data_IF_810792385717
#
_entry.id   IF_810792385717
#
_cell.length_a   1.000
_cell.length_b   1.000
_cell.length_c   1.000
_cell.angle_alpha   90.00
_cell.angle_beta   90.00
_cell.angle_gamma   90.00
#
_symmetry.space_group_name_H-M   'P 1'
#
loop_
_entity.id
_entity.type
_entity.pdbx_description
1 polymer ?
#
# COMPACT_ATOMS: atom_id res chain seq x y z
N UNK A 1 21.77 10.89 15.73
CA UNK A 1 20.28 10.71 14.58
C UNK A 1 19.98 11.81 14.28
N UNK A 2 19.95 12.10 13.03
CA UNK A 2 19.62 12.93 12.40
C UNK A 2 17.96 13.12 12.37
N UNK A 3 17.24 14.77 12.79
CA UNK A 3 15.91 14.52 13.15
C UNK A 3 15.26 15.62 12.55
N UNK A 4 14.46 15.94 11.87
CA UNK A 4 13.57 16.98 11.50
C UNK A 4 12.59 17.42 12.16
N UNK A 5 11.80 18.68 11.67
CA UNK A 5 10.62 18.65 12.49
C UNK A 5 9.71 18.98 11.63
N UNK A 6 8.33 17.87 11.76
CA UNK A 6 7.13 18.01 10.99
C UNK A 6 6.39 18.51 11.06
N UNK A 7 5.42 19.39 10.60
CA UNK A 7 4.41 20.43 10.86
C UNK A 7 3.18 19.85 11.78
N UNK A 8 3.10 18.79 11.92
CA UNK A 8 2.25 18.01 12.75
C UNK A 8 2.51 17.24 13.53
N UNK A 9 3.90 16.21 13.00
CA UNK A 9 3.95 15.18 13.90
C UNK A 9 5.25 15.18 14.86
N UNK A 10 5.40 16.96 14.78
CA UNK A 10 6.43 17.09 15.54
C UNK A 10 8.02 16.56 15.37
N UNK A 11 8.98 16.25 16.40
CA UNK A 11 10.23 15.97 16.44
C UNK A 11 10.50 14.16 15.64
N UNK A 12 10.70 14.22 14.50
CA UNK A 12 10.69 13.13 13.43
C UNK A 12 11.97 12.46 13.11
N UNK A 13 12.43 11.67 13.18
CA UNK A 13 13.97 11.46 12.83
C UNK A 13 13.81 10.90 11.36
N UNK A 14 15.32 11.16 10.80
CA UNK A 14 15.48 10.31 9.22
C UNK A 14 15.35 8.96 9.26
N UNK A 15 15.75 8.12 9.83
CA UNK A 15 14.65 6.63 9.70
C UNK A 15 13.22 6.91 9.58
N UNK A 16 12.74 7.52 10.77
CA UNK A 16 10.83 7.74 10.50
C UNK A 16 10.20 7.95 8.97
N UNK A 17 11.14 8.77 8.39
CA UNK A 17 10.45 9.15 7.57
C UNK A 17 11.26 8.27 6.04
N UNK A 18 12.64 7.70 6.07
CA UNK A 18 12.60 6.46 5.29
C UNK A 18 11.53 5.13 5.00
N UNK A 19 11.23 5.14 6.34
CA UNK A 19 10.24 4.07 7.01
C UNK A 19 9.06 4.59 5.71
N UNK A 20 8.74 5.43 6.45
CA UNK A 20 7.14 6.05 5.56
C UNK A 20 7.28 5.84 4.31
N UNK A 21 8.72 6.54 3.58
CA UNK A 21 9.21 6.04 2.19
C UNK A 21 8.95 5.06 1.52
N UNK A 22 9.77 4.11 2.12
CA UNK A 22 9.54 2.74 1.69
C UNK A 22 7.89 2.19 1.98
N UNK A 23 7.20 2.26 2.58
CA UNK A 23 5.85 2.48 3.18
C UNK A 23 4.59 2.78 2.29
N UNK A 24 5.12 3.77 1.85
CA UNK A 24 4.26 4.67 0.88
C UNK A 24 4.55 4.01 -0.54
N UNK A 25 5.89 3.30 -0.67
CA UNK A 25 6.34 2.90 -2.41
C UNK A 25 5.58 1.47 -2.54
N UNK A 26 5.35 1.10 -1.55
CA UNK A 26 4.36 -0.31 -1.31
C UNK A 26 3.09 -0.19 -1.43
N UNK A 27 2.75 0.58 -0.69
CA UNK A 27 1.08 1.00 -0.94
C UNK A 27 0.73 1.10 -1.98
N UNK A 28 1.70 1.64 -3.25
CA UNK A 28 2.00 1.94 -4.54
C UNK A 28 1.28 0.63 -5.51
N UNK A 29 2.58 -0.08 -4.73
CA UNK A 29 2.70 -1.11 -5.69
C UNK A 29 1.62 -2.68 -5.32
N UNK A 30 0.83 -2.03 -4.12
CA UNK A 30 -0.21 -2.81 -3.55
C UNK A 30 -1.42 -2.69 -4.71
N UNK A 31 -1.51 -1.34 -4.70
CA UNK A 31 -2.17 -0.58 -5.58
C UNK A 31 -2.82 -0.94 -7.17
N UNK A 32 -1.28 -1.12 -7.44
CA UNK A 32 -1.01 -1.54 -9.02
C UNK A 32 -1.38 -2.89 -9.54
N UNK A 33 -0.86 -3.46 -8.05
CA UNK A 33 -0.43 -4.80 -8.12
C UNK A 33 -2.59 -5.21 -7.98
N UNK A 34 -3.39 -4.68 -7.24
CA UNK A 34 -4.70 -5.13 -7.53
C UNK A 34 -5.33 -4.57 -8.37
N UNK A 35 -5.19 -3.61 -9.41
CA UNK A 35 -5.74 -3.44 -10.58
C UNK A 35 -5.08 -4.22 -11.68
N UNK A 36 -3.84 -4.95 -11.68
CA UNK A 36 -3.90 -5.77 -13.08
C UNK A 36 -4.57 -7.23 -12.34
N UNK A 37 -4.45 -7.54 -11.24
CA UNK A 37 -5.14 -8.61 -10.82
C UNK A 37 -6.47 -8.49 -11.31
N UNK A 38 -7.47 -7.51 -10.97
CA UNK A 38 -8.92 -7.26 -11.39
C UNK A 38 -8.53 -7.18 -12.88
N UNK A 39 -7.85 -6.95 -14.15
CA UNK A 39 -7.91 -7.01 -15.21
C UNK A 39 -8.24 -8.54 -15.64
N UNK A 40 -7.07 -9.56 -15.05
CA UNK A 40 -7.10 -11.17 -15.01
C UNK A 40 -8.38 -11.77 -14.61
N UNK A 41 -9.35 -11.23 -13.53
CA UNK A 41 -10.49 -11.26 -13.00
C UNK A 41 -11.09 -12.33 -14.03
N UNK A 42 -11.71 -12.23 -15.22
CA UNK A 42 -12.45 -13.34 -15.91
C UNK A 42 -11.59 -14.11 -16.52
N UNK A 43 -10.34 -13.72 -16.64
CA UNK A 43 -9.16 -14.85 -17.31
C UNK A 43 -9.10 -16.03 -16.26
N UNK A 44 -8.99 -15.89 -14.85
CA UNK A 44 -8.68 -16.35 -13.58
C UNK A 44 -9.85 -17.41 -13.26
N UNK A 45 -11.16 -16.84 -13.79
CA UNK A 45 -12.33 -17.96 -13.69
C UNK A 45 -12.62 -18.48 -11.99
N UNK A 46 -12.84 -19.44 -12.34
CA UNK A 46 -13.28 -20.03 -10.48
C UNK A 46 -12.29 -20.22 -9.63
N UNK A 47 -11.00 -19.84 -9.85
CA UNK A 47 -10.12 -19.79 -9.18
C UNK A 47 -9.78 -18.69 -8.60
N UNK A 48 -10.21 -17.63 -8.88
CA UNK A 48 -10.24 -15.94 -8.05
C UNK A 48 -10.35 -16.24 -6.44
N UNK A 49 -11.46 -17.27 -6.19
CA UNK A 49 -12.21 -17.34 -4.74
C UNK A 49 -10.78 -17.83 -3.97
N UNK A 50 -9.79 -18.37 -4.74
CA UNK A 50 -8.62 -18.85 -3.98
C UNK A 50 -7.67 -17.53 -3.39
N UNK A 51 -7.50 -16.37 -4.25
CA UNK A 51 -6.56 -15.51 -4.45
C UNK A 51 -7.06 -14.07 -3.87
N UNK A 52 -6.61 -14.17 -2.62
CA UNK A 52 -7.11 -13.13 -1.99
C UNK A 52 -6.75 -11.56 -2.20
N UNK A 53 -5.68 -11.27 -3.12
CA UNK A 53 -5.91 -9.79 -4.03
C UNK A 53 -7.43 -9.73 -4.68
N UNK A 54 -8.01 -11.01 -5.31
CA UNK A 54 -9.16 -10.47 -6.00
C UNK A 54 -10.42 -9.79 -4.88
N UNK A 55 -10.17 -10.26 -3.64
CA UNK A 55 -11.08 -9.73 -2.43
C UNK A 55 -10.64 -8.97 -1.45
N UNK A 56 -9.55 -8.44 -1.54
CA UNK A 56 -9.03 -7.28 -1.06
C UNK A 56 -9.64 -6.23 -1.58
N UNK A 57 -10.97 -5.38 -0.76
CA UNK A 57 -11.89 -4.46 -0.56
C UNK A 57 -10.32 -3.41 0.16
N UNK A 58 -10.03 -2.47 -0.97
CA UNK A 58 -9.32 -1.75 -0.41
C UNK A 58 -9.44 -1.02 1.05
N UNK A 59 -8.29 -1.39 1.90
CA UNK A 59 -8.39 -0.56 3.29
C UNK A 59 -7.89 0.77 2.78
N UNK A 60 -7.71 1.64 1.64
CA UNK A 60 -7.73 2.98 1.68
C UNK A 60 -7.92 3.14 2.71
N UNK A 61 -7.13 3.79 3.99
CA UNK A 61 -7.47 4.43 5.34
C UNK A 61 -8.20 5.54 4.91
N UNK A 62 -9.49 5.85 4.88
CA UNK A 62 -10.02 6.25 5.51
C UNK A 62 -9.45 7.64 6.96
N UNK A 63 -8.87 9.03 6.30
CA UNK A 63 -8.46 9.76 7.77
C UNK A 63 -9.62 10.55 7.31
#
# INVERSE_FOLDING_TARGET
>A
ARRGRHPALGVVTLWELLATWAAHDLTHLHQISRIMAHQYRDAVGPWSKFLGVMHCAGHSADG
#
